data_IF_529303250270
#
_entry.id   IF_529303250270
#
_cell.length_a   1.000
_cell.length_b   1.000
_cell.length_c   1.000
_cell.angle_alpha   90.00
_cell.angle_beta   90.00
_cell.angle_gamma   90.00
#
_symmetry.space_group_name_H-M   'P 1'
#
loop_
_entity.id
_entity.type
_entity.pdbx_description
1 polymer ?
#
# COMPACT_ATOMS: atom_id res chain seq x y z
N UNK A 1 14.70 -23.08 -13.22
CA UNK A 1 15.24 -23.02 -11.74
C UNK A 1 14.30 -23.14 -10.82
N UNK A 2 14.71 -24.53 -10.17
CA UNK A 2 13.78 -24.32 -9.05
C UNK A 2 14.21 -23.58 -7.36
N UNK A 3 13.43 -23.10 -6.62
CA UNK A 3 13.59 -21.90 -5.59
C UNK A 3 12.68 -22.57 -4.48
N UNK A 4 13.02 -22.60 -3.24
CA UNK A 4 12.26 -22.89 -2.20
C UNK A 4 12.28 -21.25 -1.32
N UNK A 5 11.22 -21.12 -0.77
CA UNK A 5 10.73 -19.88 0.30
C UNK A 5 10.41 -20.77 1.47
N UNK A 6 12.29 -20.80 2.20
CA UNK A 6 11.67 -21.69 3.32
C UNK A 6 11.72 -20.09 4.71
N UNK A 7 12.43 -19.15 4.30
CA UNK A 7 11.95 -18.07 5.27
C UNK A 7 11.55 -16.83 4.91
N UNK A 8 10.20 -16.05 5.79
CA UNK A 8 9.85 -14.82 5.44
C UNK A 8 10.14 -13.80 6.15
N UNK A 9 11.00 -12.95 6.19
CA UNK A 9 11.42 -11.72 7.35
C UNK A 9 9.72 -11.43 7.43
N UNK A 10 9.83 -11.29 8.76
CA UNK A 10 8.56 -10.87 9.73
C UNK A 10 8.26 -9.27 9.49
N UNK A 11 9.17 -8.68 9.46
CA UNK A 11 9.30 -7.09 9.06
C UNK A 11 8.16 -6.46 8.10
N UNK A 12 8.98 -6.72 7.18
CA UNK A 12 8.44 -6.67 6.17
C UNK A 12 6.78 -7.10 5.66
N UNK A 13 6.37 -8.17 6.19
CA UNK A 13 5.39 -9.08 5.86
C UNK A 13 4.16 -7.70 7.13
N UNK A 14 4.92 -7.40 8.43
CA UNK A 14 4.05 -6.72 9.48
C UNK A 14 3.75 -4.92 8.61
N UNK A 15 4.64 -4.81 7.91
CA UNK A 15 4.28 -3.35 7.04
C UNK A 15 3.69 -3.11 6.28
N UNK A 16 3.46 -4.54 5.58
CA UNK A 16 2.27 -4.56 4.38
C UNK A 16 1.39 -4.57 4.60
N UNK A 17 1.02 -5.49 5.83
CA UNK A 17 -0.02 -6.00 6.11
C UNK A 17 -0.60 -4.89 7.40
N UNK A 18 -0.04 -3.81 7.88
CA UNK A 18 -0.66 -2.61 8.81
C UNK A 18 -0.94 -1.32 7.04
N UNK A 19 -0.15 -1.47 6.65
CA UNK A 19 -0.54 -0.98 5.38
C UNK A 19 -1.94 -0.76 4.44
N UNK A 20 -2.11 -2.48 4.39
CA UNK A 20 -3.03 -2.92 3.94
C UNK A 20 -4.22 -2.85 4.66
N UNK A 21 -4.50 -3.46 6.15
CA UNK A 21 -5.24 -3.31 7.28
C UNK A 21 -5.67 -2.32 7.71
N UNK A 22 -4.65 -0.74 7.33
CA UNK A 22 -5.26 0.25 7.55
C UNK A 22 -5.96 0.93 6.58
N UNK A 23 -5.19 0.63 5.32
CA UNK A 23 -6.39 1.17 4.29
C UNK A 23 -7.87 0.41 4.00
N UNK A 24 -8.04 -0.46 4.02
CA UNK A 24 -9.50 -1.58 4.38
C UNK A 24 -10.06 -0.97 5.05
N UNK A 25 -9.46 -0.72 6.59
CA UNK A 25 -10.06 0.07 7.78
C UNK A 25 -10.28 1.50 7.32
N UNK A 26 -9.58 2.43 7.02
CA UNK A 26 -10.05 3.68 6.69
C UNK A 26 -11.35 4.07 5.87
N UNK A 27 -11.38 3.27 4.88
CA UNK A 27 -12.82 3.39 3.96
C UNK A 27 -13.82 2.83 4.03
N UNK A 28 -14.13 1.99 5.30
CA UNK A 28 -15.66 1.57 5.64
C UNK A 28 -15.28 2.54 7.15
N UNK A 29 -14.27 2.82 7.50
CA UNK A 29 -14.30 3.64 9.24
C UNK A 29 -15.01 4.83 8.58
N UNK A 30 -14.38 5.99 7.42
CA UNK A 30 -14.55 6.99 7.08
C UNK A 30 -16.41 6.82 6.45
N UNK A 31 -16.70 5.76 6.20
CA UNK A 31 -18.07 5.13 5.52
C UNK A 31 -19.18 5.40 6.43
N UNK A 32 -18.79 4.67 7.59
CA UNK A 32 -19.38 4.64 8.53
C UNK A 32 -19.85 6.07 9.43
N UNK A 33 -18.58 6.81 9.88
CA UNK A 33 -18.45 7.81 10.13
C UNK A 33 -19.66 8.85 10.07
N UNK A 34 -19.59 8.88 8.21
CA UNK A 34 -20.56 9.66 7.75
C UNK A 34 -21.78 9.32 7.82
N UNK A 35 -22.35 7.99 7.84
CA UNK A 35 -23.21 7.13 7.91
C UNK A 35 -23.79 7.63 9.30
N UNK A 36 -23.24 8.02 10.54
CA UNK A 36 -23.60 7.69 11.67
C UNK A 36 -23.75 9.69 12.08
N UNK A 37 -23.02 10.51 11.07
CA UNK A 37 -23.27 11.78 11.37
C UNK A 37 -24.29 12.03 10.67
N UNK A 38 -24.38 11.36 9.67
CA UNK A 38 -26.04 11.68 8.41
C UNK A 38 -27.30 11.49 9.33
N UNK A 39 -27.52 10.17 10.31
CA UNK A 39 -28.16 9.26 10.94
C UNK A 39 -28.32 9.88 12.08
N UNK A 40 -28.09 10.96 13.06
CA UNK A 40 -27.88 11.62 13.95
C UNK A 40 -28.27 12.91 13.80
N UNK A 41 -28.48 13.35 12.54
CA UNK A 41 -28.79 14.75 11.95
C UNK A 41 -30.52 14.52 11.65
N UNK A 42 -30.62 13.58 11.05
CA UNK A 42 -31.72 12.83 11.30
C UNK A 42 -32.56 12.58 12.37
N UNK A 43 -32.00 12.01 13.55
CA UNK A 43 -32.80 11.59 14.73
C UNK A 43 -32.90 13.01 15.21
N UNK A 44 -31.80 13.88 15.42
CA UNK A 44 -32.14 15.22 16.22
C UNK A 44 -32.99 16.23 15.66
N UNK A 45 -33.95 15.91 14.17
CA UNK A 45 -34.75 16.43 13.80
C UNK A 45 -36.50 16.08 14.14
N UNK A 46 -36.20 14.81 14.65
CA UNK A 46 -37.55 14.29 14.92
C UNK A 46 -37.67 13.61 16.16
N UNK A 47 -36.69 13.95 17.12
CA UNK A 47 -36.67 13.93 18.54
C UNK A 47 -35.58 15.17 19.15
N UNK A 48 -36.23 16.32 19.11
CA UNK A 48 -36.18 17.92 19.97
C UNK A 48 -35.74 17.62 21.15
N UNK A 49 -34.42 17.50 21.81
CA UNK A 49 -34.55 17.35 23.20
C UNK A 49 -32.72 17.17 23.51
N UNK A 50 -32.13 16.79 24.89
CA UNK A 50 -30.97 16.74 24.87
C UNK A 50 -30.12 16.23 24.33
N UNK A 51 -30.48 14.73 23.81
CA UNK A 51 -29.90 14.51 22.16
C UNK A 51 -29.47 14.85 20.73
N UNK A 52 -30.60 16.02 20.42
CA UNK A 52 -30.51 16.72 19.69
C UNK A 52 -29.75 18.03 19.35
N UNK A 53 -28.75 18.41 20.75
CA UNK A 53 -28.14 19.86 20.63
C UNK A 53 -26.72 19.21 20.30
N UNK A 54 -26.43 18.12 20.16
CA UNK A 54 -25.38 17.61 19.83
C UNK A 54 -24.98 18.61 18.55
N UNK A 55 -24.73 19.87 18.47
CA UNK A 55 -24.52 20.71 16.84
C UNK A 55 -22.98 20.80 17.16
N UNK A 56 -22.45 20.33 18.18
CA UNK A 56 -20.86 20.31 18.32
C UNK A 56 -20.26 19.00 18.22
N UNK A 57 -21.12 18.11 18.31
CA UNK A 57 -20.33 16.63 18.03
C UNK A 57 -19.83 16.16 16.57
N UNK A 58 -20.41 17.05 15.30
CA UNK A 58 -20.05 16.57 14.17
C UNK A 58 -18.52 16.53 13.50
N UNK A 59 -17.81 17.24 14.61
CA UNK A 59 -16.34 17.05 14.08
C UNK A 59 -15.63 15.94 14.90
N UNK A 60 -16.28 15.77 15.72
CA UNK A 60 -15.23 14.70 16.73
C UNK A 60 -15.96 13.45 16.47
N UNK A 61 -16.51 13.23 15.54
CA UNK A 61 -17.21 12.00 14.71
C UNK A 61 -16.99 11.61 14.14
N UNK A 62 -16.41 12.50 13.23
CA UNK A 62 -15.59 12.39 11.73
C UNK A 62 -13.94 12.00 12.28
N UNK A 63 -13.19 12.58 13.13
CA UNK A 63 -12.10 12.60 13.87
C UNK A 63 -12.25 10.90 14.54
N UNK A 64 -13.42 10.60 15.52
CA UNK A 64 -13.45 9.27 15.42
C UNK A 64 -12.80 8.12 14.47
N UNK A 65 -13.62 8.24 13.28
CA UNK A 65 -13.14 6.95 12.38
C UNK A 65 -11.49 7.57 11.65
N UNK A 66 -11.28 8.36 11.70
CA UNK A 66 -9.73 8.57 11.38
C UNK A 66 -8.91 8.04 12.62
N UNK A 67 -9.50 8.02 13.76
CA UNK A 67 -8.30 7.46 14.89
C UNK A 67 -8.83 6.01 15.44
N UNK A 68 -9.36 5.18 14.63
CA UNK A 68 -9.93 4.09 14.98
C UNK A 68 -8.86 3.21 13.64
N UNK A 69 -8.91 4.08 12.50
CA UNK A 69 -8.32 3.44 11.43
C UNK A 69 -6.64 2.94 11.80
N UNK A 70 -6.07 4.09 12.32
CA UNK A 70 -4.86 2.72 12.45
C UNK A 70 -5.00 1.81 13.84
N UNK A 71 -5.75 2.12 14.80
CA UNK A 71 -5.99 1.13 15.77
C UNK A 71 -6.57 -0.22 15.36
N UNK A 72 -7.43 -0.08 14.10
CA UNK A 72 -7.52 -0.88 13.32
C UNK A 72 -6.82 -2.04 12.12
N UNK A 73 -5.90 -1.12 11.97
CA UNK A 73 -4.27 -1.51 10.92
C UNK A 73 -3.37 -1.98 12.35
N UNK A 74 -3.10 -1.75 13.68
CA UNK A 74 -2.04 -2.01 14.63
C UNK A 74 -2.80 -3.58 15.08
N UNK A 75 -3.86 -3.65 15.24
CA UNK A 75 -4.41 -5.33 15.33
C UNK A 75 -3.90 -6.04 14.53
N UNK A 76 -4.74 -5.46 12.69
CA UNK A 76 -4.44 -6.29 11.92
C UNK A 76 -2.77 -6.60 11.69
N UNK A 77 -1.69 -5.83 11.87
CA UNK A 77 -0.67 -6.12 11.96
C UNK A 77 0.31 -6.87 12.83
N UNK A 78 -0.55 -6.47 14.02
CA UNK A 78 -0.38 -7.68 15.04
C UNK A 78 -0.07 -9.24 14.62
N UNK A 79 -1.82 -9.48 14.09
CA UNK A 79 -2.38 -11.02 13.48
C UNK A 79 -1.49 -11.17 12.40
N UNK A 80 -0.79 -10.52 11.32
CA UNK A 80 -0.36 -10.77 10.31
C UNK A 80 0.89 -11.04 10.93
N UNK A 81 1.37 -10.52 12.15
CA UNK A 81 3.05 -10.79 12.23
C UNK A 81 3.03 -12.05 12.88
N UNK A 82 1.80 -12.11 13.78
CA UNK A 82 1.87 -13.77 14.29
C UNK A 82 1.44 -15.00 12.96
N UNK A 83 0.65 -15.13 12.22
CA UNK A 83 0.38 -15.15 11.12
C UNK A 83 1.84 -15.82 10.53
N UNK A 84 2.79 -15.01 9.74
CA UNK A 84 4.00 -15.06 9.13
C UNK A 84 4.88 -15.78 9.93
N UNK A 85 4.85 -15.65 11.84
CA UNK A 85 5.68 -16.96 12.43
C UNK A 85 5.24 -18.39 12.59
N UNK A 86 3.90 -17.99 12.38
CA UNK A 86 3.39 -19.28 12.54
C UNK A 86 3.86 -20.30 10.93
N UNK A 87 3.63 -19.18 9.64
CA UNK A 87 3.61 -19.87 8.55
C UNK A 87 5.60 -20.55 8.31
N UNK A 88 6.78 -19.25 9.14
CA UNK A 88 7.71 -19.60 9.43
C UNK A 88 8.23 -21.09 10.04
N UNK A 89 7.47 -21.18 11.51
CA UNK A 89 7.16 -22.28 11.70
C UNK A 89 6.92 -23.67 11.09
N UNK A 90 5.77 -23.43 10.59
CA UNK A 90 5.18 -24.71 9.45
C UNK A 90 5.88 -25.10 8.78
N UNK A 91 6.61 -24.19 7.63
CA UNK A 91 7.22 -24.50 6.38
C UNK A 91 9.00 -25.29 6.83
N UNK A 92 9.34 -24.76 8.22
CA UNK A 92 10.11 -25.94 9.13
C UNK A 92 9.66 -27.25 8.97
N UNK A 93 8.65 -27.65 9.05
CA UNK A 93 8.29 -28.75 9.28
C UNK A 93 7.78 -29.84 7.90
N UNK A 94 7.23 -28.94 7.01
CA UNK A 94 6.33 -29.59 6.58
C UNK A 94 7.22 -29.44 4.75
N UNK A 95 7.87 -28.21 4.94
CA UNK A 95 8.77 -27.90 3.78
C UNK A 95 8.23 -26.35 3.41
N UNK A 96 8.78 -25.44 2.98
CA UNK A 96 8.60 -24.48 2.40
C UNK A 96 7.90 -24.26 0.84
N UNK A 97 7.33 -22.64 0.15
CA UNK A 97 6.49 -23.04 -0.87
C UNK A 97 7.71 -23.08 -2.02
N UNK A 98 7.44 -23.57 -3.45
CA UNK A 98 8.28 -24.22 -4.42
C UNK A 98 8.05 -23.21 -5.21
N UNK A 99 9.01 -22.02 -5.99
CA UNK A 99 9.06 -21.69 -6.47
C UNK A 99 9.69 -21.72 -8.09
N UNK A 100 9.02 -22.22 -8.98
CA UNK A 100 9.23 -22.23 -10.13
C UNK A 100 9.65 -21.31 -11.52
N UNK A 101 10.49 -20.70 -11.58
CA UNK A 101 11.06 -19.92 -12.02
C UNK A 101 11.82 -20.18 -13.68
N UNK A 102 11.20 -19.40 -14.80
CA UNK A 102 12.12 -19.73 -16.00
C UNK A 102 12.96 -18.15 -15.77
N UNK A 103 13.72 -18.34 -16.18
CA UNK A 103 15.10 -17.34 -16.98
C UNK A 103 14.41 -17.09 -18.25
N UNK A 104 14.17 -15.61 -18.32
CA UNK A 104 13.92 -14.82 -19.05
C UNK A 104 15.20 -14.42 -19.99
N UNK A 105 16.08 -14.66 -20.81
CA UNK A 105 17.29 -14.03 -21.80
C UNK A 105 17.28 -12.92 -21.53
N UNK A 106 17.73 -12.73 -20.58
CA UNK A 106 18.21 -10.77 -21.23
C UNK A 106 18.84 -10.97 -22.61
N UNK A 107 18.12 -10.20 -23.43
CA UNK A 107 18.93 -9.63 -25.05
C UNK A 107 19.90 -8.99 -24.45
N UNK A 108 20.79 -9.25 -24.32
CA UNK A 108 22.31 -8.67 -24.64
C UNK A 108 22.22 -7.69 -25.93
N UNK A 109 21.40 -6.48 -25.96
CA UNK A 109 21.72 -6.27 -27.33
C UNK A 109 20.73 -5.31 -27.75
N UNK A 110 20.78 -4.06 -27.43
CA UNK A 110 20.48 -2.56 -28.45
C UNK A 110 20.85 -1.02 -27.67
N UNK A 111 21.13 -1.27 -26.71
CA UNK A 111 21.41 0.14 -25.98
C UNK A 111 22.60 0.57 -26.22
N UNK A 112 23.79 -0.25 -26.31
CA UNK A 112 24.91 0.11 -26.78
C UNK A 112 25.13 0.63 -28.06
N UNK A 113 24.58 0.45 -29.40
CA UNK A 113 24.99 0.54 -30.46
C UNK A 113 24.14 1.58 -31.32
N UNK A 114 23.12 2.76 -30.51
CA UNK A 114 22.47 3.54 -30.57
C UNK A 114 23.40 4.50 -29.98
N UNK A 115 24.15 4.55 -29.43
CA UNK A 115 25.18 5.51 -29.01
C UNK A 115 26.64 5.36 -29.65
N UNK A 116 26.94 4.29 -30.52
CA UNK A 116 27.99 4.51 -31.22
C UNK A 116 27.79 5.32 -32.83
N UNK A 117 26.62 5.27 -33.35
CA UNK A 117 26.11 5.77 -34.52
C UNK A 117 26.01 7.20 -34.50
N UNK A 118 26.08 7.91 -33.44
CA UNK A 118 26.22 9.31 -33.14
C UNK A 118 27.84 9.90 -33.54
N UNK A 119 27.97 9.82 -34.82
CA UNK A 119 29.77 9.95 -35.21
C UNK A 119 29.60 11.60 -34.84
N UNK A 120 30.45 12.02 -34.47
CA UNK A 120 30.71 13.60 -34.01
C UNK A 120 30.92 14.67 -35.20
N UNK A 121 30.47 14.46 -36.71
CA UNK A 121 31.07 14.63 -37.47
C UNK A 121 29.70 15.83 -37.84
N UNK A 122 29.00 15.92 -37.48
CA UNK A 122 27.65 17.25 -37.48
C UNK A 122 27.75 18.64 -37.44
N UNK A 123 29.07 18.40 -36.25
CA UNK A 123 29.14 20.11 -35.66
C UNK A 123 30.11 20.81 -36.46
N UNK A 124 30.83 20.39 -37.33
CA UNK A 124 32.29 20.78 -38.59
C UNK A 124 31.68 21.92 -39.35
N UNK A 125 30.57 20.91 -40.01
CA UNK A 125 29.71 22.13 -41.62
C UNK A 125 29.15 22.98 -41.11
N UNK A 126 29.12 23.86 -39.75
CA UNK A 126 27.96 25.37 -39.31
C UNK A 126 29.14 26.01 -39.11
N UNK A 127 30.51 26.38 -39.38
CA UNK A 127 31.10 27.35 -39.31
C UNK A 127 32.02 27.81 -40.59
N UNK A 128 31.85 27.49 -41.71
CA UNK A 128 32.28 28.02 -43.07
C UNK A 128 31.42 28.56 -44.02
N UNK A 129 31.02 30.45 -43.78
CA UNK A 129 30.81 31.12 -44.40
C UNK A 129 31.73 32.88 -44.20
N UNK A 130 31.69 32.79 -45.41
CA UNK A 130 32.50 34.18 -46.11
C UNK A 130 32.51 35.30 -46.03
N UNK A 131 33.05 36.42 -45.27
CA UNK A 131 32.97 37.63 -45.79
C UNK A 131 34.70 38.15 -45.44
#
# INVERSE_FOLDING_TARGET
>A
MYYELRHIEIWPVVKIAFFVCAILGFFPGIAVSLFLWVFSNLIGTIMPGEIGDLSGFPPAMLMMGVILSPLYGAIGAVFAGIAAALYNLLARWIGGVELNMKAVPEEEGQVGERAQNMTPNSIEERNGSPQ
#
